data_IF_101967647732
#
_entry.id   IF_101967647732
#
_cell.length_a   1.000
_cell.length_b   1.000
_cell.length_c   1.000
_cell.angle_alpha   90.00
_cell.angle_beta   90.00
_cell.angle_gamma   90.00
#
_symmetry.space_group_name_H-M   'P 1'
#
loop_
_entity.id
_entity.type
_entity.pdbx_description
1 polymer ?
#
# COMPACT_ATOMS: atom_id res chain seq x y z
N UNK A 1 -13.00 13.37 -10.71
CA UNK A 1 -14.02 12.71 -9.50
C UNK A 1 -12.87 13.07 -7.94
N UNK A 2 -13.58 13.61 -7.14
CA UNK A 2 -13.11 14.27 -6.00
C UNK A 2 -12.73 12.72 -5.30
N UNK A 3 -11.62 13.18 -4.53
CA UNK A 3 -10.41 11.73 -3.84
C UNK A 3 -11.90 11.37 -2.81
N UNK A 4 -12.35 11.98 -1.78
CA UNK A 4 -13.24 11.42 -0.81
C UNK A 4 -14.25 10.56 -1.64
N UNK A 5 -14.54 10.93 -2.42
CA UNK A 5 -15.47 9.80 -3.30
C UNK A 5 -15.00 8.61 -3.84
N UNK A 6 -13.49 8.66 -4.71
CA UNK A 6 -13.24 7.71 -5.07
C UNK A 6 -12.83 6.73 -3.96
N UNK A 7 -12.53 6.99 -2.74
CA UNK A 7 -12.30 6.42 -1.47
C UNK A 7 -13.69 5.63 -1.34
N UNK A 8 -14.47 6.12 -0.81
CA UNK A 8 -15.83 5.76 -0.45
C UNK A 8 -16.14 4.31 -1.83
N UNK A 9 -16.28 4.73 -3.12
CA UNK A 9 -16.45 4.15 -4.11
C UNK A 9 -15.41 2.50 -4.00
N UNK A 10 -14.36 2.71 -3.44
CA UNK A 10 -13.42 1.70 -3.46
C UNK A 10 -14.09 0.92 -2.13
N UNK A 11 -14.49 1.61 -1.35
CA UNK A 11 -14.97 0.83 -0.20
C UNK A 11 -16.33 0.00 -0.23
N UNK A 12 -17.12 0.65 -1.48
CA UNK A 12 -18.31 -0.23 -2.18
C UNK A 12 -17.87 -1.26 -2.94
N UNK A 13 -16.86 -0.80 -3.36
CA UNK A 13 -16.56 -2.29 -4.71
C UNK A 13 -16.41 -3.32 -3.68
N UNK A 14 -15.85 -3.14 -2.58
CA UNK A 14 -15.00 -4.61 -1.31
C UNK A 14 -16.61 -4.58 -1.10
N UNK A 15 -16.53 -3.89 -0.49
CA UNK A 15 -18.20 -4.18 0.08
C UNK A 15 -19.57 -5.15 -0.21
N UNK A 16 -19.92 -4.45 -2.05
CA UNK A 16 -20.57 -5.05 -3.20
C UNK A 16 -20.08 -6.81 -3.03
N UNK A 17 -18.84 -7.08 -3.02
CA UNK A 17 -18.12 -8.51 -3.04
C UNK A 17 -18.63 -9.43 -2.01
N UNK A 18 -18.62 -9.01 -1.29
CA UNK A 18 -18.84 -9.31 -0.03
C UNK A 18 -20.20 -9.96 0.56
N UNK A 19 -20.67 -8.54 0.31
CA UNK A 19 -22.81 -8.79 0.25
C UNK A 19 -23.00 -9.81 -0.51
N UNK A 20 -22.67 -10.38 -1.37
CA UNK A 20 -23.25 -11.47 -2.66
C UNK A 20 -23.00 -12.75 -2.36
N UNK A 21 -22.35 -13.24 -1.66
CA UNK A 21 -22.37 -14.58 -1.35
C UNK A 21 -22.22 -14.66 -0.08
N UNK A 22 -22.56 -14.55 1.12
CA UNK A 22 -21.61 -14.39 2.43
C UNK A 22 -22.18 -15.78 2.82
N UNK A 23 -21.17 -16.99 2.98
CA UNK A 23 -21.47 -17.91 3.82
C UNK A 23 -21.09 -18.19 4.99
N UNK A 24 -20.60 -17.24 5.52
CA UNK A 24 -20.53 -17.25 7.29
C UNK A 24 -20.15 -15.71 7.36
N UNK A 25 -21.48 -15.26 7.95
CA UNK A 25 -21.48 -14.04 8.10
C UNK A 25 -21.10 -13.38 9.25
N UNK A 26 -20.24 -13.89 10.49
CA UNK A 26 -19.31 -13.48 10.88
C UNK A 26 -17.65 -13.39 10.32
N UNK A 27 -17.76 -13.61 9.24
CA UNK A 27 -16.22 -13.59 8.47
C UNK A 27 -16.66 -12.37 8.24
N UNK A 28 -17.41 -11.98 7.10
CA UNK A 28 -17.72 -10.83 6.38
C UNK A 28 -18.10 -9.65 7.36
N UNK A 29 -18.60 -9.90 8.52
CA UNK A 29 -18.75 -8.38 9.47
C UNK A 29 -16.80 -8.42 9.86
N UNK A 30 -16.42 -9.39 10.24
CA UNK A 30 -15.05 -9.05 10.64
C UNK A 30 -13.96 -8.48 9.38
N UNK A 31 -14.40 -8.83 8.26
CA UNK A 31 -13.42 -8.25 7.76
C UNK A 31 -14.05 -6.76 6.82
N UNK A 32 -14.99 -6.66 6.95
CA UNK A 32 -15.95 -5.12 6.55
C UNK A 32 -15.43 -4.28 7.66
N UNK A 33 -15.28 -5.04 9.07
CA UNK A 33 -14.99 -3.95 10.21
C UNK A 33 -13.25 -3.98 10.17
N UNK A 34 -12.59 -3.90 9.42
CA UNK A 34 -11.27 -3.42 9.17
C UNK A 34 -10.86 -2.98 7.99
N UNK A 35 -11.67 -2.79 7.04
CA UNK A 35 -12.15 -2.23 5.49
C UNK A 35 -12.41 -0.94 5.83
N UNK A 36 -13.47 -0.93 6.74
CA UNK A 36 -14.07 0.26 7.44
C UNK A 36 -13.41 1.36 8.16
N UNK A 37 -12.09 0.88 9.17
CA UNK A 37 -11.68 1.17 10.06
C UNK A 37 -10.85 2.74 9.73
N UNK A 38 -10.98 3.12 8.62
CA UNK A 38 -10.69 4.02 8.02
C UNK A 38 -9.01 4.36 7.30
N UNK A 39 -8.47 5.53 7.22
CA UNK A 39 -7.20 4.80 6.64
C UNK A 39 -7.03 6.10 5.11
N UNK A 40 -6.11 6.62 4.73
CA UNK A 40 -5.78 7.50 3.87
C UNK A 40 -6.08 6.63 2.51
N UNK A 41 -6.42 5.30 2.38
CA UNK A 41 -6.40 4.57 0.94
C UNK A 41 -5.26 4.93 -0.40
N UNK A 42 -4.28 5.46 0.01
CA UNK A 42 -3.12 6.10 -0.72
C UNK A 42 -2.99 5.00 -1.72
N UNK A 43 -2.54 3.69 -1.67
CA UNK A 43 -2.60 2.87 -2.55
C UNK A 43 -3.81 2.88 -3.99
N UNK A 44 -5.10 2.50 -2.97
CA UNK A 44 -6.24 2.85 -4.12
C UNK A 44 -6.30 4.33 -4.85
N UNK A 45 -5.88 5.12 -4.04
CA UNK A 45 -6.22 6.41 -4.67
C UNK A 45 -4.49 7.13 -5.63
N UNK A 46 -3.94 6.10 -5.55
CA UNK A 46 -2.58 6.44 -7.31
C UNK A 46 -3.35 5.71 -8.05
N UNK A 47 -3.66 4.54 -8.01
CA UNK A 47 -4.05 3.92 -9.05
C UNK A 47 -5.23 4.51 -10.08
N UNK A 48 -6.30 5.26 -8.83
CA UNK A 48 -7.36 5.89 -9.63
C UNK A 48 -6.99 7.42 -10.32
N UNK A 49 -6.13 8.03 -9.57
CA UNK A 49 -5.77 9.65 -10.19
C UNK A 49 -4.50 9.26 -11.33
N UNK A 50 -3.82 8.35 -11.42
CA UNK A 50 -2.97 7.43 -12.53
C UNK A 50 -3.69 7.11 -14.07
N UNK A 51 -5.43 6.63 -13.64
CA UNK A 51 -5.83 5.93 -14.42
C UNK A 51 -6.34 7.65 -15.44
N UNK A 52 -6.62 8.60 -14.41
CA UNK A 52 -7.60 10.18 -14.79
C UNK A 52 -6.43 10.97 -15.13
N UNK A 53 -4.99 11.03 -14.75
CA UNK A 53 -3.93 11.37 -15.24
C UNK A 53 -3.60 11.33 -16.66
N UNK A 54 -3.74 10.00 -17.11
CA UNK A 54 -3.86 10.03 -18.54
C UNK A 54 -5.06 9.60 -19.45
N UNK A 55 -6.03 11.00 -18.74
CA UNK A 55 -7.15 10.48 -19.23
C UNK A 55 -8.69 9.70 -19.73
N UNK A 56 -7.99 8.61 -18.74
CA UNK A 56 -9.00 7.47 -18.62
C UNK A 56 -10.37 7.88 -17.75
N UNK A 57 -11.06 8.06 -18.53
CA UNK A 57 -12.63 7.68 -17.84
C UNK A 57 -12.58 6.19 -16.45
N UNK A 58 -12.76 6.61 -14.97
CA UNK A 58 -13.31 5.64 -13.95
C UNK A 58 -14.23 4.79 -13.47
N UNK A 59 -14.10 3.92 -14.22
CA UNK A 59 -15.10 2.79 -13.91
C UNK A 59 -14.83 1.86 -12.84
N UNK A 60 -16.49 0.86 -12.65
CA UNK A 60 -16.48 0.13 -11.58
C UNK A 60 -15.45 -0.65 -11.49
N UNK A 61 -14.74 -1.44 -12.93
CA UNK A 61 -13.85 -2.46 -13.01
C UNK A 61 -12.30 -1.54 -12.07
N UNK A 62 -11.84 -0.37 -12.79
CA UNK A 62 -10.92 0.43 -12.10
C UNK A 62 -11.47 0.14 -9.98
N UNK A 63 -12.32 0.46 -9.79
CA UNK A 63 -12.86 0.47 -8.30
C UNK A 63 -12.18 -0.97 -7.72
N UNK A 64 -12.67 -1.93 -8.99
CA UNK A 64 -12.80 -3.22 -8.46
C UNK A 64 -11.41 -3.70 -8.15
N UNK A 65 -10.73 -3.12 -8.54
CA UNK A 65 -8.68 -3.38 -9.25
C UNK A 65 -7.96 -3.03 -7.54
N UNK A 66 -8.73 -1.24 -7.60
CA UNK A 66 -8.23 -0.30 -6.68
C UNK A 66 -8.96 -1.26 -5.19
N UNK A 67 -10.09 -1.51 -5.36
CA UNK A 67 -10.57 -3.16 -3.95
C UNK A 67 -9.90 -3.65 -3.66
N UNK A 68 -9.17 -4.22 -4.76
CA UNK A 68 -8.74 -5.63 -4.40
C UNK A 68 -6.90 -5.26 -4.06
N UNK A 69 -6.60 -4.63 -4.68
CA UNK A 69 -5.34 -4.30 -3.68
C UNK A 69 -5.38 -3.25 -2.21
N UNK A 70 -6.34 -2.67 -1.89
CA UNK A 70 -6.89 -2.25 -0.52
C UNK A 70 -7.14 -4.04 0.61
N UNK A 71 -7.80 -4.68 -0.59
CA UNK A 71 -8.09 -6.25 0.76
C UNK A 71 -6.56 -6.43 1.14
N UNK A 72 -5.79 -6.68 0.40
CA UNK A 72 -4.43 -7.22 -0.21
C UNK A 72 -4.11 -6.55 1.73
N UNK A 73 -3.60 -5.31 1.28
CA UNK A 73 -3.20 -4.30 2.12
C UNK A 73 -3.51 -4.48 3.57
N UNK A 74 -5.22 -4.42 3.93
CA UNK A 74 -5.96 -4.59 4.78
C UNK A 74 -5.72 -6.00 5.83
N UNK A 75 -5.84 -7.06 4.70
CA UNK A 75 -5.02 -8.63 5.26
C UNK A 75 -3.59 -8.63 5.97
N UNK A 76 -2.99 -7.58 5.16
CA UNK A 76 -1.86 -7.52 5.65
C UNK A 76 -1.23 -7.11 6.94
N UNK A 77 -2.14 -6.14 7.22
CA UNK A 77 -2.28 -5.30 8.79
C UNK A 77 -3.10 -6.06 9.73
N UNK A 78 -4.11 -6.54 9.59
CA UNK A 78 -4.85 -7.90 10.36
C UNK A 78 -3.95 -8.94 10.54
N UNK A 79 -3.03 -9.51 10.15
CA UNK A 79 -2.22 -10.64 10.14
C UNK A 79 -0.84 -10.39 11.38
N UNK A 80 -0.73 -8.55 10.77
CA UNK A 80 0.50 -7.84 11.67
C UNK A 80 0.16 -7.66 13.01
N UNK A 81 -1.15 -7.44 13.12
CA UNK A 81 -1.77 -7.28 14.68
C UNK A 81 -1.26 -8.06 15.75
N UNK A 82 -1.62 -9.60 14.80
CA UNK A 82 -2.07 -10.18 15.93
C UNK A 82 -0.75 -10.79 16.76
N UNK A 83 -1.15 -11.87 17.92
CA UNK A 83 -0.24 -11.82 18.77
C UNK A 83 0.93 -12.75 18.54
N UNK A 84 1.07 -13.26 17.25
CA UNK A 84 2.57 -13.95 17.03
C UNK A 84 2.90 -13.17 15.94
N UNK A 85 2.90 -12.13 15.79
CA UNK A 85 3.31 -10.58 15.26
C UNK A 85 3.61 -9.67 15.60
N UNK A 86 3.20 -8.51 15.76
CA UNK A 86 2.78 -7.11 16.35
C UNK A 86 3.08 -6.37 17.53
N UNK A 87 1.30 -7.95 18.15
CA UNK A 87 0.65 -7.44 19.43
C UNK A 87 0.02 -6.70 19.55
N UNK A 88 -0.53 -5.69 18.30
CA UNK A 88 -1.20 -4.53 18.33
C UNK A 88 -3.04 -4.72 18.58
N UNK A 89 -2.72 -4.03 20.31
CA UNK A 89 -4.13 -3.54 20.91
C UNK A 89 -4.83 -2.65 19.66
N UNK A 90 -4.46 -2.05 19.56
CA UNK A 90 -5.31 -0.34 18.42
C UNK A 90 -4.50 -0.62 17.03
N UNK A 91 -5.38 -0.23 16.25
CA UNK A 91 -5.29 0.28 14.56
C UNK A 91 -5.95 1.37 14.17
N UNK A 92 -5.54 2.64 14.14
CA UNK A 92 -6.24 3.79 13.66
C UNK A 92 -7.42 3.89 14.32
N UNK A 93 -7.23 4.18 15.54
CA UNK A 93 -8.57 4.64 16.58
C UNK A 93 -9.26 3.58 17.27
N UNK A 94 -9.02 2.43 16.19
CA UNK A 94 -10.14 1.09 17.02
C UNK A 94 -9.32 0.10 17.66
N UNK A 95 -10.22 -1.22 17.75
CA UNK A 95 -9.56 -2.42 18.52
C UNK A 95 -9.04 -2.84 17.16
N UNK A 96 -8.19 -3.95 17.12
CA UNK A 96 -7.04 -5.20 16.21
C UNK A 96 -8.38 -5.79 15.87
N UNK A 97 -8.83 -6.64 14.66
CA UNK A 97 -9.42 -7.13 14.45
C UNK A 97 -9.58 -8.38 15.62
N UNK A 98 -7.87 -8.91 15.45
CA UNK A 98 -7.89 -9.80 16.78
C UNK A 98 -9.03 -9.92 18.10
N UNK A 99 -8.11 -8.53 18.52
CA UNK A 99 -9.11 -8.11 19.87
C UNK A 99 -10.98 -7.38 19.59
N UNK A 100 -11.10 -7.42 18.93
CA UNK A 100 -12.61 -7.13 18.22
C UNK A 100 -13.00 -8.83 18.18
N UNK A 101 -13.13 -9.67 17.44
CA UNK A 101 -13.68 -10.85 17.15
C UNK A 101 -12.78 -12.10 17.27
N UNK A 102 -11.50 -12.16 18.00
CA UNK A 102 -10.79 -12.94 18.31
C UNK A 102 -9.68 -13.44 17.41
N UNK A 103 -8.83 -14.59 17.76
CA UNK A 103 -7.69 -14.47 16.76
C UNK A 103 -7.82 -15.16 15.68
N UNK A 104 -8.44 -16.75 16.04
CA UNK A 104 -9.13 -17.31 14.85
C UNK A 104 -9.84 -16.79 13.98
N UNK A 105 -10.68 -16.08 13.98
CA UNK A 105 -11.56 -15.13 12.86
C UNK A 105 -10.77 -14.03 12.44
N UNK A 106 -9.95 -13.57 13.16
CA UNK A 106 -9.15 -12.43 12.67
C UNK A 106 -8.13 -13.13 11.52
N UNK A 107 -7.57 -14.41 11.61
CA UNK A 107 -6.27 -15.11 11.50
C UNK A 107 -7.23 -15.13 9.68
N UNK A 108 -8.45 -16.10 9.46
CA UNK A 108 -9.69 -16.26 8.25
C UNK A 108 -9.98 -15.40 7.84
N UNK A 109 -10.26 -14.25 8.37
CA UNK A 109 -10.57 -12.71 7.54
C UNK A 109 -8.95 -12.03 7.51
N UNK A 110 -7.70 -12.41 7.51
CA UNK A 110 -6.76 -12.00 6.85
C UNK A 110 -6.44 -12.95 5.53
N UNK A 111 -6.87 -14.35 5.60
CA UNK A 111 -6.86 -15.11 4.77
C UNK A 111 -7.68 -15.08 3.74
N UNK A 112 -9.20 -14.74 3.88
CA UNK A 112 -9.89 -13.86 2.74
C UNK A 112 -9.31 -12.72 2.58
N UNK A 113 -9.41 -12.06 2.77
CA UNK A 113 -8.67 -10.64 2.27
C UNK A 113 -7.40 -11.23 1.72
N UNK A 114 -6.55 -12.13 1.27
CA UNK A 114 -5.66 -12.62 0.92
C UNK A 114 -5.99 -13.47 -0.69
N UNK A 115 -6.86 -14.06 -0.61
CA UNK A 115 -7.50 -14.46 -1.38
C UNK A 115 -8.49 -14.31 -2.74
N UNK A 116 -9.54 -13.98 -1.90
CA UNK A 116 -10.95 -12.93 -2.30
C UNK A 116 -10.19 -11.74 -3.53
N UNK A 117 -9.12 -11.01 -3.31
CA UNK A 117 -8.71 -9.98 -4.30
C UNK A 117 -8.59 -10.61 -5.59
N UNK A 118 -8.51 -11.56 -5.74
CA UNK A 118 -7.96 -12.54 -7.55
C UNK A 118 -9.20 -12.49 -8.19
N UNK A 119 -10.34 -13.07 -7.02
CA UNK A 119 -11.64 -13.03 -7.42
C UNK A 119 -12.41 -11.64 -7.87
N UNK A 120 -11.95 -10.73 -7.39
CA UNK A 120 -12.58 -9.45 -7.47
C UNK A 120 -11.72 -9.05 -8.90
N UNK A 121 -10.68 -8.80 -8.79
CA UNK A 121 -10.27 -8.55 -10.09
C UNK A 121 -10.78 -9.82 -11.68
N UNK A 122 -10.72 -11.07 -11.20
CA UNK A 122 -11.34 -11.87 -12.15
C UNK A 122 -12.65 -11.85 -12.97
N UNK A 123 -13.60 -10.55 -12.31
CA UNK A 123 -15.04 -10.74 -12.32
C UNK A 123 -15.48 -9.24 -12.60
N UNK A 124 -14.36 -8.54 -12.94
CA UNK A 124 -14.52 -7.31 -13.54
C UNK A 124 -14.57 -6.92 -14.62
N UNK A 125 -14.66 -6.22 -15.73
CA UNK A 125 -15.52 -5.67 -16.70
C UNK A 125 -14.25 -5.43 -17.66
N UNK A 126 -12.78 -5.84 -17.47
CA UNK A 126 -11.58 -5.33 -17.95
C UNK A 126 -11.43 -6.73 -18.80
N UNK A 127 -10.58 -6.06 -20.07
CA UNK A 127 -10.17 -7.34 -20.50
C UNK A 127 -9.51 -8.42 -20.34
N UNK A 128 -9.74 -9.78 -20.42
CA UNK A 128 -9.16 -11.30 -19.96
C UNK A 128 -7.56 -11.04 -20.08
N UNK A 129 -6.98 -10.76 -21.09
CA UNK A 129 -5.34 -10.41 -20.92
C UNK A 129 -4.71 -9.46 -19.56
N UNK A 130 -5.60 -8.12 -19.80
CA UNK A 130 -5.42 -7.31 -18.54
C UNK A 130 -5.74 -7.87 -16.88
N UNK A 131 -6.84 -8.25 -17.01
CA UNK A 131 -6.96 -9.33 -15.60
C UNK A 131 -6.20 -10.48 -15.50
N UNK A 132 -5.78 -10.87 -16.19
CA UNK A 132 -4.69 -12.08 -16.13
C UNK A 132 -2.95 -11.24 -15.65
N UNK A 133 -2.77 -10.58 -15.88
CA UNK A 133 -1.69 -9.42 -15.71
C UNK A 133 -1.39 -9.15 -15.01
N UNK A 134 -2.78 -8.15 -14.03
CA UNK A 134 -3.00 -7.77 -13.01
C UNK A 134 -3.11 -8.40 -11.80
N UNK A 135 -3.56 -9.76 -11.78
CA UNK A 135 -3.31 -10.95 -11.29
C UNK A 135 -2.00 -11.31 -11.13
N UNK A 136 -1.75 -12.06 -12.07
CA UNK A 136 -0.09 -11.92 -11.45
C UNK A 136 1.02 -10.86 -10.83
N UNK A 137 0.52 -9.90 -11.31
CA UNK A 137 1.45 -8.67 -10.56
C UNK A 137 1.36 -8.70 -9.16
N UNK A 138 -0.10 -8.46 -8.97
CA UNK A 138 -0.52 -8.77 -7.66
C UNK A 138 -0.23 -9.69 -6.85
N UNK A 139 -0.21 -10.86 -7.43
CA UNK A 139 0.50 -11.73 -6.55
C UNK A 139 2.15 -11.85 -5.97
N UNK A 140 2.35 -11.42 -7.27
CA UNK A 140 4.18 -11.18 -6.96
C UNK A 140 4.38 -10.24 -6.21
N UNK A 141 3.83 -9.54 -6.35
CA UNK A 141 3.93 -7.83 -5.13
C UNK A 141 3.39 -8.42 -3.85
N UNK A 142 2.27 -9.46 -3.71
CA UNK A 142 1.96 -9.34 -2.21
C UNK A 142 2.69 -10.73 -1.76
N UNK A 143 2.84 -11.95 -2.55
CA UNK A 143 3.59 -13.42 -1.92
C UNK A 143 4.44 -13.36 -1.85
N UNK A 144 5.49 -14.57 -2.04
CA UNK A 144 6.72 -14.82 -1.74
C UNK A 144 7.81 -14.36 -2.29
N UNK A 145 7.39 -13.30 -2.94
CA UNK A 145 8.17 -12.25 -4.40
C UNK A 145 8.04 -11.15 -3.67
N UNK A 146 7.57 -10.76 -2.88
CA UNK A 146 7.09 -9.17 -2.27
C UNK A 146 6.64 -9.30 -0.85
N UNK A 147 5.47 -8.56 -0.91
CA UNK A 147 5.11 -8.08 0.38
C UNK A 147 5.69 -9.30 1.69
N UNK A 148 5.28 -10.63 1.13
CA UNK A 148 5.05 -11.74 2.49
C UNK A 148 6.57 -12.10 2.69
N UNK A 149 7.56 -12.07 1.83
CA UNK A 149 8.89 -12.26 1.54
C UNK A 149 9.39 -11.25 2.77
N UNK A 150 9.21 -9.93 2.64
CA UNK A 150 9.31 -8.90 2.80
C UNK A 150 9.28 -8.98 4.41
N UNK A 151 8.10 -9.08 5.16
CA UNK A 151 7.54 -9.62 5.95
C UNK A 151 8.90 -10.58 7.11
N UNK A 152 8.75 -11.96 6.52
CA UNK A 152 9.50 -12.43 7.09
C UNK A 152 11.33 -11.84 7.00
N UNK A 153 11.63 -11.24 5.68
CA UNK A 153 12.87 -10.60 6.20
C UNK A 153 12.99 -10.08 7.53
N UNK A 154 12.21 -9.10 7.61
CA UNK A 154 11.94 -7.83 8.10
C UNK A 154 11.71 -8.71 10.17
N UNK A 155 11.46 -9.67 10.54
CA UNK A 155 11.13 -10.62 11.20
C UNK A 155 12.43 -11.27 11.61
N UNK A 156 13.08 -11.59 10.64
CA UNK A 156 14.39 -11.98 10.80
C UNK A 156 15.47 -11.00 11.01
N UNK A 157 15.05 -10.10 10.81
CA UNK A 157 16.20 -8.89 10.85
C UNK A 157 15.91 -7.96 12.49
N UNK A 158 14.83 -8.13 13.17
CA UNK A 158 14.63 -8.04 14.62
C UNK A 158 15.82 -8.92 15.63
N UNK A 159 16.33 -7.62 16.34
CA UNK A 159 17.87 -7.74 16.95
C UNK A 159 18.96 -8.16 16.91
N UNK A 160 18.93 -7.45 15.26
CA UNK A 160 20.11 -7.38 14.16
C UNK A 160 20.43 -6.32 14.32
N UNK A 161 22.06 -5.34 13.94
CA UNK A 161 22.20 -4.42 13.27
C UNK A 161 22.58 -5.17 11.78
N UNK A 162 21.31 -4.68 10.86
CA UNK A 162 21.13 -4.27 10.04
C UNK A 162 21.92 -3.40 9.24
N UNK A 163 22.66 -3.61 7.42
CA UNK A 163 23.38 -2.91 7.00
C UNK A 163 21.97 -2.12 6.06
N UNK A 164 22.82 -0.78 5.30
CA UNK A 164 21.97 -0.01 4.85
C UNK A 164 21.11 -1.09 3.96
N UNK A 165 21.90 -1.51 2.95
CA UNK A 165 21.53 -2.30 1.72
C UNK A 165 20.26 -3.85 2.25
N UNK A 166 20.49 -4.43 3.52
CA UNK A 166 19.49 -5.39 3.57
C UNK A 166 18.29 -4.53 4.56
N UNK A 167 18.04 -3.35 5.03
CA UNK A 167 17.25 -2.44 5.49
C UNK A 167 16.33 -2.27 3.99
N UNK A 168 16.97 -1.85 3.30
CA UNK A 168 16.14 -1.52 1.65
C UNK A 168 15.52 -2.82 1.01
N UNK A 169 16.35 -3.81 1.20
CA UNK A 169 16.09 -4.92 0.49
C UNK A 169 14.48 -5.39 1.70
N UNK A 170 14.32 -5.06 2.33
CA UNK A 170 13.29 -5.25 3.52
C UNK A 170 12.16 -4.51 3.28
N UNK A 171 12.17 -2.89 3.27
CA UNK A 171 11.55 -2.17 3.34
C UNK A 171 10.99 -2.13 1.26
N UNK A 172 11.44 -2.91 0.29
CA UNK A 172 11.36 -2.71 -0.77
C UNK A 172 10.37 -3.71 -1.15
N UNK A 173 10.27 -4.76 -0.47
CA UNK A 173 9.34 -6.16 -0.77
C UNK A 173 8.14 -5.76 0.78
N UNK A 174 8.48 -5.07 1.87
CA UNK A 174 7.52 -5.65 2.66
C UNK A 174 6.34 -4.66 2.31
N UNK A 175 7.39 -2.93 1.79
CA UNK A 175 6.03 -2.07 1.82
C UNK A 175 6.00 -1.32 -0.23
N UNK A 176 7.36 -1.58 -0.48
CA UNK A 176 7.56 -0.61 -1.67
C UNK A 176 6.89 -1.25 -2.42
N UNK A 177 6.75 -3.10 -2.90
CA UNK A 177 6.06 -3.76 -3.74
C UNK A 177 4.60 -3.20 -3.74
N UNK A 178 3.90 -3.13 -2.90
CA UNK A 178 2.49 -3.19 -2.80
C UNK A 178 2.14 -1.42 -2.72
N UNK A 179 3.40 -0.27 -2.97
CA UNK A 179 3.36 0.87 -3.54
C UNK A 179 3.91 1.17 -4.91
N UNK A 180 4.42 -0.19 -5.17
CA UNK A 180 4.57 0.04 -6.91
C UNK A 180 3.54 -0.24 -7.66
N UNK A 181 3.01 -1.31 -7.31
CA UNK A 181 1.16 -2.14 -8.06
C UNK A 181 0.48 -1.20 -8.45
N UNK A 182 0.30 0.43 -7.55
CA UNK A 182 -0.63 1.09 -8.70
C UNK A 182 0.23 1.72 -10.20
N UNK A 183 1.14 1.77 -9.90
CA UNK A 183 1.70 2.05 -10.89
C UNK A 183 1.64 1.23 -12.32
N UNK A 184 2.19 -0.06 -11.78
CA UNK A 184 2.50 -0.91 -12.77
C UNK A 184 0.93 -1.56 -13.28
N UNK A 185 -0.16 -1.15 -12.39
CA UNK A 185 -1.55 -1.86 -12.82
C UNK A 185 -2.30 -0.36 -14.07
N UNK A 186 -1.66 0.89 -13.79
CA UNK A 186 -1.98 1.81 -13.93
C UNK A 186 -1.63 1.26 -15.70
N UNK A 187 -0.41 1.34 -15.90
CA UNK A 187 0.34 0.82 -16.87
C UNK A 187 -0.12 -0.57 -17.93
N UNK A 188 -0.57 -1.55 -17.12
CA UNK A 188 -1.42 -2.53 -17.70
C UNK A 188 -2.54 -2.01 -18.40
N UNK A 189 -3.16 -1.53 -17.19
CA UNK A 189 -5.10 -1.14 -17.94
C UNK A 189 -4.86 -0.65 -19.07
N UNK A 190 -4.36 0.50 -19.12
CA UNK A 190 -4.07 1.45 -20.24
C UNK A 190 -3.40 1.04 -21.56
N UNK A 191 -2.25 -0.29 -20.92
CA UNK A 191 -1.84 -0.70 -22.51
C UNK A 191 -0.52 0.25 -22.92
N UNK A 192 0.17 0.98 -21.92
CA UNK A 192 1.14 1.98 -21.92
C UNK A 192 2.24 1.67 -22.73
N UNK A 193 2.66 2.40 -23.89
CA UNK A 193 3.99 2.16 -24.04
C UNK A 193 5.26 1.93 -23.05
N UNK A 194 6.43 0.61 -23.46
CA UNK A 194 7.48 0.51 -22.44
C UNK A 194 7.69 1.14 -21.54
N UNK A 195 8.17 2.07 -22.47
CA UNK A 195 9.43 3.16 -22.15
C UNK A 195 8.07 4.14 -21.08
N UNK A 196 6.79 4.52 -21.34
CA UNK A 196 6.04 4.90 -19.94
C UNK A 196 5.92 4.15 -19.20
N UNK A 197 5.74 3.25 -19.30
CA UNK A 197 5.31 1.54 -17.87
C UNK A 197 6.85 1.52 -17.10
N UNK A 198 7.72 2.08 -17.88
CA UNK A 198 9.15 1.43 -17.02
C UNK A 198 9.10 2.80 -16.22
N UNK A 199 8.86 4.26 -16.68
CA UNK A 199 8.82 5.21 -15.69
C UNK A 199 7.99 4.89 -14.92
N UNK A 200 6.50 4.64 -15.06
CA UNK A 200 6.22 4.34 -13.83
C UNK A 200 5.91 3.62 -12.99
N UNK A 201 6.53 2.42 -13.01
CA UNK A 201 6.98 1.52 -12.30
C UNK A 201 8.16 2.09 -11.64
N UNK A 202 9.35 3.16 -11.96
CA UNK A 202 10.63 3.58 -11.45
C UNK A 202 10.32 4.62 -10.07
N UNK A 203 8.83 5.47 -10.72
CA UNK A 203 8.11 6.41 -9.58
C UNK A 203 7.78 5.18 -8.44
N UNK A 204 6.97 4.56 -8.69
CA UNK A 204 6.49 3.50 -7.69
C UNK A 204 7.39 3.20 -7.05
N UNK A 205 8.80 2.39 -7.16
CA UNK A 205 9.63 1.88 -6.15
C UNK A 205 10.44 3.47 -5.59
N UNK A 206 10.53 4.41 -5.90
CA UNK A 206 11.22 5.56 -5.13
C UNK A 206 10.03 5.92 -4.57
N UNK A 207 8.87 5.75 -4.73
CA UNK A 207 7.73 6.38 -3.68
C UNK A 207 7.70 5.07 -2.86
N UNK A 208 7.80 4.06 -3.17
CA UNK A 208 7.90 3.16 -1.73
C UNK A 208 8.70 3.06 -0.91
N UNK A 209 10.16 3.47 -1.47
CA UNK A 209 11.69 3.79 -0.65
C UNK A 209 11.27 5.59 0.66
N UNK A 210 10.36 6.06 -0.64
CA UNK A 210 10.05 7.55 -0.23
C UNK A 210 9.30 7.18 1.17
N UNK A 211 8.24 6.76 1.11
CA UNK A 211 7.77 6.25 2.30
C UNK A 211 7.99 5.67 3.20
N UNK A 212 8.78 4.83 3.17
CA UNK A 212 9.32 3.96 4.43
C UNK A 212 10.32 4.74 5.52
N UNK A 213 10.60 5.57 4.83
CA UNK A 213 12.50 6.58 4.60
C UNK A 213 11.08 7.60 5.82
N UNK A 214 10.19 7.99 5.32
CA UNK A 214 8.86 8.93 6.08
C UNK A 214 8.60 8.30 7.48
N UNK A 215 7.92 7.11 7.52
CA UNK A 215 7.25 6.35 8.35
C UNK A 215 8.23 6.49 9.50
N UNK A 216 9.51 5.98 9.22
CA UNK A 216 11.29 5.85 10.15
C UNK A 216 10.95 7.46 10.74
N UNK A 217 11.24 8.13 9.94
CA UNK A 217 11.37 9.71 10.36
C UNK A 217 10.54 10.29 11.51
N UNK A 218 8.86 9.77 10.97
CA UNK A 218 7.58 9.88 11.93
C UNK A 218 7.86 9.52 13.16
N UNK A 219 8.37 8.11 12.83
CA UNK A 219 8.38 6.94 14.52
C UNK A 219 9.30 7.54 15.18
N UNK A 220 10.20 8.44 15.12
CA UNK A 220 10.90 8.71 15.70
C UNK A 220 10.70 10.33 16.56
N UNK A 221 10.17 11.03 15.72
CA UNK A 221 9.90 12.56 15.79
C UNK A 221 8.48 12.98 16.18
N UNK A 222 7.12 11.95 15.94
CA UNK A 222 6.38 12.31 15.76
C UNK A 222 5.42 11.83 17.34
N UNK A 223 4.53 12.39 18.03
CA UNK A 223 3.69 12.13 19.12
C UNK A 223 2.70 11.13 18.51
N UNK A 224 2.24 10.36 19.82
CA UNK A 224 0.91 9.44 19.78
C UNK A 224 -0.32 10.05 19.31
N UNK A 225 -0.74 11.80 18.89
CA UNK A 225 -1.84 12.48 18.49
C UNK A 225 -1.21 12.38 17.08
N UNK A 226 0.29 12.33 16.25
CA UNK A 226 0.50 12.59 14.99
C UNK A 226 0.09 11.23 14.39
N UNK A 227 0.35 10.12 14.82
CA UNK A 227 1.23 8.82 14.49
C UNK A 227 -0.44 8.19 14.50
N UNK A 228 -1.33 8.03 15.63
CA UNK A 228 -2.54 7.26 15.79
C UNK A 228 -2.17 5.68 16.40
N UNK A 229 -1.06 5.21 16.62
CA UNK A 229 -0.36 4.28 17.34
C UNK A 229 0.53 4.94 18.46
N UNK A 230 0.98 3.96 18.65
CA UNK A 230 2.41 4.16 20.41
C UNK A 230 3.51 4.44 19.16
N UNK A 231 4.18 5.72 19.67
CA UNK A 231 5.43 5.97 19.38
C UNK A 231 6.61 5.29 19.47
N UNK A 232 7.71 5.36 18.74
CA UNK A 232 8.92 4.98 19.10
C UNK A 232 8.97 3.35 19.27
N UNK A 233 7.93 2.94 19.18
CA UNK A 233 8.13 0.70 18.55
C UNK A 233 9.25 0.47 18.05
N UNK A 234 10.04 1.18 17.27
CA UNK A 234 11.04 0.46 16.18
C UNK A 234 12.53 0.45 17.31
N UNK A 235 12.39 1.83 18.21
CA UNK A 235 13.18 1.93 19.48
C UNK A 235 13.15 0.88 20.64
N UNK A 236 11.80 0.40 20.80
CA UNK A 236 11.69 -0.45 21.49
C UNK A 236 12.26 -1.97 21.58
N UNK A 237 11.71 -2.21 20.12
CA UNK A 237 11.97 -3.71 19.31
C UNK A 237 13.65 -3.69 18.78
N UNK A 238 14.44 -2.55 18.75
CA UNK A 238 15.36 -2.37 18.57
C UNK A 238 16.13 -2.85 17.31
N UNK A 239 14.63 -1.77 16.39
CA UNK A 239 14.73 -2.66 14.67
C UNK A 239 16.40 -1.39 14.16
N UNK A 240 16.86 -1.90 12.77
CA UNK A 240 17.39 -1.07 12.52
C UNK A 240 16.06 -0.06 11.18
N UNK A 241 16.53 1.19 11.75
CA UNK A 241 15.63 2.16 10.58
C UNK A 241 16.63 3.34 9.72
N UNK A 242 16.40 4.33 9.21
CA UNK A 242 17.31 4.66 8.32
C UNK A 242 17.69 5.85 8.77
N UNK A 243 17.38 6.52 10.13
CA UNK A 243 17.52 7.49 10.97
C UNK A 243 18.33 6.58 12.35
N UNK A 244 18.56 5.68 12.52
CA UNK A 244 18.94 4.94 12.95
C UNK A 244 21.00 4.56 12.33
N UNK A 245 20.38 4.46 10.84
CA UNK A 245 21.70 3.97 10.14
C UNK A 245 22.83 5.45 9.71
N UNK A 246 21.49 6.13 9.10
CA UNK A 246 22.40 7.17 8.55
C UNK A 246 22.09 8.81 9.19
N UNK A 247 21.55 8.59 10.24
CA UNK A 247 20.87 9.80 11.06
C UNK A 247 19.82 10.54 10.69
N UNK A 248 19.24 11.56 11.25
CA UNK A 248 18.29 12.57 10.94
C UNK A 248 18.17 13.16 9.66
N UNK A 249 19.19 14.04 9.83
CA UNK A 249 19.30 14.80 8.59
C UNK A 249 19.54 14.30 7.42
N UNK A 250 20.45 13.24 7.33
CA UNK A 250 20.56 12.12 5.98
C UNK A 250 19.44 11.91 5.67
N UNK A 251 18.66 11.28 6.63
CA UNK A 251 16.98 10.33 6.39
C UNK A 251 16.40 11.37 5.47
N UNK A 252 16.10 13.05 6.19
CA UNK A 252 14.91 13.61 5.48
C UNK A 252 15.63 14.21 4.14
N UNK A 253 16.93 14.02 3.90
CA UNK A 253 17.55 14.18 2.67
C UNK A 253 17.42 13.34 1.60
N UNK A 254 17.59 12.24 2.06
CA UNK A 254 17.10 11.06 1.12
C UNK A 254 15.80 11.07 0.95
N UNK A 255 14.65 10.95 1.85
CA UNK A 255 13.46 11.41 2.02
C UNK A 255 12.76 11.98 0.38
N UNK A 256 13.53 14.10 0.62
CA UNK A 256 13.25 14.66 -0.30
C UNK A 256 13.99 14.29 -1.51
N UNK A 257 15.25 13.77 -2.13
CA UNK A 257 16.03 13.31 -3.00
C UNK A 257 14.58 12.65 -3.91
N UNK A 258 14.03 11.51 -2.96
CA UNK A 258 13.26 10.43 -3.62
C UNK A 258 11.90 11.33 -4.07
N UNK A 259 11.92 11.66 -3.02
CA UNK A 259 9.94 12.53 -4.01
C UNK A 259 10.54 13.53 -5.11
N UNK A 260 11.68 14.26 -5.11
CA UNK A 260 11.90 15.24 -6.13
C UNK A 260 12.60 14.13 -7.73
N UNK A 261 12.90 13.10 -7.37
CA UNK A 261 12.68 12.28 -8.41
C UNK A 261 11.93 11.85 -9.02
N UNK A 262 10.85 11.00 -7.68
CA UNK A 262 9.52 10.96 -8.35
C UNK A 262 9.06 12.27 -9.16
N UNK A 263 9.04 13.35 -8.75
CA UNK A 263 8.51 14.43 -9.70
C UNK A 263 9.18 15.08 -11.04
N UNK A 264 10.39 14.95 -11.06
CA UNK A 264 11.47 14.72 -12.21
C UNK A 264 10.97 13.34 -13.44
N UNK A 265 10.25 12.07 -12.90
CA UNK A 265 9.89 10.75 -13.19
C UNK A 265 8.64 11.49 -14.33
N UNK A 266 7.78 11.88 -13.46
CA UNK A 266 6.56 12.68 -13.44
C UNK A 266 6.38 13.69 -14.69
N UNK A 267 7.43 14.12 -14.55
CA UNK A 267 7.68 15.48 -15.90
C UNK A 267 8.24 15.10 -16.94
N UNK A 268 9.23 14.20 -16.93
CA UNK A 268 9.06 13.20 -18.20
C UNK A 268 8.09 12.57 -18.74
N UNK A 269 7.25 12.21 -18.36
CA UNK A 269 5.93 11.26 -18.88
C UNK A 269 5.12 12.03 -19.39
N UNK A 270 5.20 13.47 -18.59
CA UNK A 270 4.34 15.18 -19.00
C UNK A 270 4.77 15.30 -20.42
N UNK A 271 6.29 15.68 -20.53
CA UNK A 271 6.79 15.16 -21.85
C UNK A 271 6.83 14.19 -23.23
N UNK A 272 6.89 13.84 -22.91
CA UNK A 272 6.57 12.32 -23.59
C UNK A 272 5.23 11.86 -24.08
N UNK A 273 4.17 11.78 -23.36
CA UNK A 273 2.59 11.82 -23.76
C UNK A 273 1.76 12.73 -23.05
N UNK A 274 0.12 12.77 -23.46
CA UNK A 274 -0.94 13.84 -22.74
C UNK A 274 -1.32 13.00 -21.18
N UNK A 275 -0.42 13.53 -20.48
CA UNK A 275 -0.34 13.50 -18.87
C UNK A 275 -0.75 14.39 -17.61
N UNK A 276 -1.47 14.28 -17.28
CA UNK A 276 -1.83 15.64 -16.29
C UNK A 276 -1.37 14.75 -14.90
N UNK A 277 0.04 15.57 -14.33
CA UNK A 277 0.58 14.87 -12.75
C UNK A 277 -0.01 15.42 -12.12
N UNK A 278 -1.18 16.61 -12.16
CA UNK A 278 -1.33 17.15 -10.87
C UNK A 278 -1.91 17.19 -9.93
N UNK A 279 -2.70 16.00 -9.46
CA UNK A 279 -3.29 14.98 -8.73
C UNK A 279 -2.15 14.09 -8.16
N UNK A 280 -1.37 13.59 -8.94
CA UNK A 280 -0.35 12.71 -8.40
C UNK A 280 0.69 13.14 -7.67
N UNK A 281 1.26 14.40 -8.20
CA UNK A 281 2.26 15.46 -7.27
C UNK A 281 1.48 16.11 -6.23
N UNK A 282 0.15 16.22 -5.94
CA UNK A 282 -0.19 16.46 -4.52
C UNK A 282 -0.33 15.37 -3.52
N UNK A 283 -0.59 14.11 -4.44
CA UNK A 283 -0.48 12.84 -3.56
C UNK A 283 1.27 12.39 -3.04
N UNK A 284 2.18 13.29 -3.91
CA UNK A 284 3.38 13.06 -3.42
C UNK A 284 4.18 14.01 -2.49
N UNK A 285 3.56 15.43 -2.87
CA UNK A 285 3.84 16.43 -1.83
C UNK A 285 3.66 15.88 -0.60
N UNK A 286 2.09 15.82 -0.45
CA UNK A 286 1.53 15.18 1.13
C UNK A 286 2.67 14.43 2.14
N UNK A 287 3.77 13.90 1.16
CA UNK A 287 4.41 12.62 1.82
C UNK A 287 5.81 12.90 2.19
N UNK A 288 5.91 15.25 1.92
CA UNK A 288 6.87 15.49 2.39
C UNK A 288 7.04 16.36 4.24
N UNK A 289 7.79 15.70 4.79
CA UNK A 289 7.98 16.43 6.41
C UNK A 289 8.17 17.53 6.21
N UNK A 290 7.75 18.59 6.62
CA UNK A 290 7.72 20.04 7.01
C UNK A 290 8.89 20.32 7.96
N UNK A 291 10.03 20.67 7.36
CA UNK A 291 11.37 21.11 8.49
C UNK A 291 11.20 21.67 9.89
#
# INVERSE_FOLDING_TARGET
MRQEEKRNRVEQAVRSFYEKKAVAPHLVESVLYSIQAGGKRLRPLLLLELLEAFGQEVTEAHFQVAGALEMIHTGSLIHDDLPAMDNDDYRRGQLTNHKKFGEDLAILAGDALFLDPFGLIAASALPDAVKVSLILELSDASGSRGMVAGQVLDMEGEHKQLTLAELQTIHANKTGRLLAYPFIAAGLILELQADIAQLLEKIGKKLGLAFQVRDDILDLVADFEALGKTPQKDLVAEKSTYPALLGLEESKALLTSELDACEDLLDQITNACDFDPRAIKKLIEGLRIDG
#
